data_IF_999901707905
#
_entry.id   IF_999901707905
#
_cell.length_a   1.000
_cell.length_b   1.000
_cell.length_c   1.000
_cell.angle_alpha   90.00
_cell.angle_beta   90.00
_cell.angle_gamma   90.00
#
_symmetry.space_group_name_H-M   'P 1'
#
loop_
_entity.id
_entity.type
_entity.pdbx_description
1 polymer ?
#
# COMPACT_ATOMS: atom_id res chain seq x y z
N UNK A 1 24.20 8.31 1.81
CA UNK A 1 22.36 7.79 2.12
C UNK A 1 21.23 8.02 0.79
N UNK A 2 20.93 7.44 0.09
CA UNK A 2 20.27 7.73 -1.19
C UNK A 2 18.99 8.31 -0.94
N UNK A 3 18.26 8.39 -1.78
CA UNK A 3 16.42 8.49 -1.95
C UNK A 3 16.23 7.17 -1.66
N UNK A 4 16.35 6.00 -2.23
CA UNK A 4 15.64 4.56 -1.68
C UNK A 4 15.66 4.78 -0.33
N UNK A 5 16.87 4.47 0.34
CA UNK A 5 16.65 4.34 1.46
C UNK A 5 16.12 4.75 2.72
N UNK A 6 15.65 5.94 2.52
CA UNK A 6 14.81 6.97 3.45
C UNK A 6 13.17 6.72 2.85
N UNK A 7 12.53 5.85 1.97
CA UNK A 7 11.26 5.77 1.76
C UNK A 7 11.17 4.70 1.23
N UNK A 8 9.48 4.12 0.93
CA UNK A 8 9.04 2.85 0.89
C UNK A 8 9.08 3.00 -1.17
N UNK A 9 9.89 2.35 -1.84
CA UNK A 9 10.40 2.37 -3.11
C UNK A 9 9.80 0.89 -3.76
N UNK A 10 9.87 -0.06 -2.58
CA UNK A 10 9.57 -1.14 -2.97
C UNK A 10 10.11 -1.97 -4.34
N UNK A 11 11.71 -1.81 -4.25
CA UNK A 11 12.73 -2.38 -5.17
C UNK A 11 12.90 -1.17 -6.42
N UNK A 12 12.47 -0.28 -6.53
CA UNK A 12 12.02 0.71 -7.76
C UNK A 12 13.29 1.57 -7.12
N UNK A 13 14.53 1.60 -8.18
CA UNK A 13 15.34 2.42 -8.42
C UNK A 13 15.34 3.73 -9.48
N UNK A 14 16.33 4.48 -9.56
CA UNK A 14 16.32 5.48 -10.64
C UNK A 14 16.82 4.42 -12.07
N UNK A 15 16.20 4.25 -12.96
CA UNK A 15 16.97 4.09 -14.04
C UNK A 15 17.99 5.00 -15.21
N UNK A 16 18.97 4.39 -15.48
CA UNK A 16 20.05 4.83 -16.58
C UNK A 16 19.66 4.30 -17.85
N UNK A 17 19.61 5.20 -18.99
CA UNK A 17 20.04 4.64 -20.44
C UNK A 17 19.94 5.46 -21.02
N UNK A 18 19.46 5.60 -22.67
CA UNK A 18 19.75 6.42 -23.93
C UNK A 18 18.37 6.71 -24.04
N UNK A 19 18.42 7.89 -24.77
CA UNK A 19 16.98 8.18 -25.81
C UNK A 19 17.60 8.11 -26.95
N UNK A 20 17.35 7.59 -28.12
CA UNK A 20 17.97 6.78 -29.48
C UNK A 20 17.11 7.95 -30.46
N UNK A 21 17.76 8.65 -31.32
CA UNK A 21 16.96 9.77 -32.38
C UNK A 21 16.20 8.58 -33.68
N UNK A 22 14.99 8.61 -34.21
CA UNK A 22 14.20 8.31 -35.11
C UNK A 22 14.67 7.71 -36.13
N UNK A 23 15.92 8.83 -36.88
CA UNK A 23 16.47 8.91 -38.18
C UNK A 23 17.90 8.79 -38.32
N UNK A 24 18.35 8.78 -37.26
CA UNK A 24 19.79 9.57 -37.50
C UNK A 24 20.71 8.41 -36.16
N UNK A 25 20.12 7.82 -35.38
CA UNK A 25 21.28 6.81 -34.34
C UNK A 25 21.65 7.31 -33.70
N UNK A 26 21.35 8.71 -33.01
CA UNK A 26 22.01 9.71 -32.30
C UNK A 26 21.61 9.19 -30.94
N UNK A 27 22.48 8.89 -29.86
CA UNK A 27 22.12 8.66 -28.48
C UNK A 27 22.37 9.53 -27.99
N UNK A 28 21.55 10.07 -26.77
CA UNK A 28 21.49 10.65 -25.59
C UNK A 28 21.25 10.34 -24.50
N UNK A 29 21.89 11.00 -23.20
CA UNK A 29 21.57 10.09 -21.59
C UNK A 29 20.60 10.12 -21.58
N UNK A 30 19.67 9.66 -20.93
CA UNK A 30 18.48 9.75 -20.70
C UNK A 30 18.57 9.26 -19.07
N UNK A 31 17.69 9.87 -17.98
CA UNK A 31 17.38 9.21 -17.06
C UNK A 31 15.77 8.75 -16.15
N UNK A 32 15.55 7.99 -16.12
CA UNK A 32 13.93 7.60 -15.39
C UNK A 32 14.06 7.55 -13.95
N UNK A 33 13.19 8.81 -13.62
CA UNK A 33 13.12 8.63 -12.42
C UNK A 33 11.25 8.08 -12.33
N UNK A 34 11.65 7.21 -10.82
CA UNK A 34 10.01 6.70 -10.06
C UNK A 34 8.95 7.90 -9.91
N UNK A 35 8.02 7.48 -9.69
CA UNK A 35 6.74 8.10 -9.40
C UNK A 35 7.00 8.45 -7.57
N UNK A 36 7.31 8.89 -7.15
CA UNK A 36 7.44 9.57 -5.87
C UNK A 36 7.07 10.40 -5.16
N UNK A 37 5.69 10.11 -4.07
CA UNK A 37 4.43 11.01 -3.34
C UNK A 37 5.18 11.38 -2.08
N UNK A 38 4.66 12.08 -1.34
CA UNK A 38 5.24 12.20 -0.16
C UNK A 38 3.06 12.15 0.21
N UNK A 39 3.09 10.88 1.14
CA UNK A 39 1.54 10.78 2.06
C UNK A 39 1.65 10.40 3.20
N UNK A 40 0.94 10.30 3.75
CA UNK A 40 0.59 10.08 5.34
C UNK A 40 -0.33 8.76 5.30
N UNK A 41 0.07 7.72 6.01
CA UNK A 41 -0.20 6.35 6.32
C UNK A 41 -0.21 6.15 7.59
N UNK A 42 -1.56 5.92 8.03
CA UNK A 42 -2.16 5.43 9.31
C UNK A 42 -1.67 4.51 9.72
N UNK A 43 -1.00 3.93 10.64
CA UNK A 43 -0.23 2.27 11.42
C UNK A 43 -1.17 2.35 12.64
N UNK A 44 -1.87 0.92 12.28
CA UNK A 44 -2.46 0.52 13.45
C UNK A 44 -1.71 0.04 14.68
N UNK A 45 -0.98 -0.85 14.53
CA UNK A 45 -0.48 -1.10 15.46
C UNK A 45 0.16 0.46 16.64
N UNK A 46 0.65 1.01 15.99
CA UNK A 46 1.44 2.66 16.51
C UNK A 46 0.24 3.14 16.81
N UNK A 47 -1.14 3.62 16.43
CA UNK A 47 -1.64 4.28 16.68
C UNK A 47 -1.79 5.90 16.08
N UNK A 48 -0.83 5.82 14.97
CA UNK A 48 -0.16 7.27 14.53
C UNK A 48 -0.18 7.13 13.01
N UNK A 49 0.19 8.07 12.78
CA UNK A 49 0.20 8.47 11.08
C UNK A 49 1.05 9.01 10.76
N UNK A 50 2.08 7.88 9.85
CA UNK A 50 3.61 8.30 9.46
C UNK A 50 3.38 8.74 8.53
N UNK A 51 3.78 9.81 8.27
CA UNK A 51 4.57 10.73 6.80
C UNK A 51 6.04 9.90 6.06
N UNK A 52 5.72 9.35 5.24
CA UNK A 52 6.70 8.38 4.18
C UNK A 52 6.59 8.78 2.65
N UNK A 53 7.55 9.21 2.07
CA UNK A 53 7.92 9.18 0.53
C UNK A 53 7.73 7.63 0.41
N UNK A 54 6.75 7.45 -0.82
CA UNK A 54 6.61 6.07 -0.84
C UNK A 54 6.26 6.38 -2.73
N UNK A 55 6.38 5.02 -3.22
CA UNK A 55 6.40 4.98 -4.40
C UNK A 55 4.81 4.57 -5.23
N UNK A 56 4.06 5.10 -6.47
CA UNK A 56 2.97 4.51 -6.59
C UNK A 56 2.44 3.22 -6.66
N UNK A 57 3.87 2.48 -6.98
CA UNK A 57 3.85 0.84 -7.02
C UNK A 57 3.84 0.55 -5.27
N UNK A 58 3.79 1.18 -4.89
CA UNK A 58 4.25 0.41 -3.19
C UNK A 58 2.89 1.08 -2.40
N UNK A 59 2.24 2.12 -3.00
CA UNK A 59 1.29 2.32 -2.53
C UNK A 59 -0.10 1.13 -2.61
N UNK A 60 -0.04 0.96 -4.08
CA UNK A 60 -0.79 -0.24 -4.44
C UNK A 60 -0.59 -1.59 -3.76
N UNK A 61 0.66 -1.76 -3.42
CA UNK A 61 1.12 -2.72 -2.77
C UNK A 61 0.65 -2.87 -1.26
N UNK A 62 0.74 -1.98 -0.28
CA UNK A 62 0.17 -1.22 0.69
C UNK A 62 -1.34 -1.50 0.80
N UNK A 63 -2.60 -1.10 -0.52
CA UNK A 63 -3.61 -1.31 -0.47
C UNK A 63 -3.94 -2.87 -0.42
N UNK A 64 -3.16 -3.61 -1.57
CA UNK A 64 -3.73 -4.78 -1.85
C UNK A 64 -2.86 -5.62 -0.05
N UNK A 65 -2.35 -5.40 0.59
CA UNK A 65 -1.42 -6.22 1.84
C UNK A 65 -2.64 -5.37 2.87
N UNK A 66 -3.54 -4.55 2.66
CA UNK A 66 -4.27 -4.30 3.80
C UNK A 66 -4.28 -3.01 4.91
N UNK A 67 -2.94 -2.78 4.60
CA UNK A 67 -1.95 -1.32 4.81
C UNK A 67 -0.38 -1.44 5.38
N UNK A 68 -0.19 -0.33 6.08
CA UNK A 68 1.51 -0.51 6.29
C UNK A 68 1.73 -1.77 6.97
N UNK A 69 1.61 -1.84 8.16
CA UNK A 69 2.00 -2.37 9.53
C UNK A 69 1.94 -4.11 8.50
N UNK A 70 1.24 -4.66 7.74
CA UNK A 70 0.46 -5.78 7.03
C UNK A 70 1.60 -6.17 5.98
N UNK A 71 1.84 -4.92 5.11
CA UNK A 71 2.56 -4.71 3.73
C UNK A 71 3.97 -4.76 4.75
N UNK A 72 4.63 -4.24 6.05
CA UNK A 72 5.90 -4.10 6.46
C UNK A 72 6.39 -5.73 7.24
N UNK A 73 5.53 -6.43 7.67
CA UNK A 73 4.98 -7.67 7.85
C UNK A 73 5.21 -8.81 6.96
N UNK A 74 4.29 -8.63 5.86
CA UNK A 74 4.56 -9.65 4.49
C UNK A 74 5.49 -9.30 3.65
N UNK A 75 6.10 -8.63 3.76
CA UNK A 75 7.31 -8.36 2.62
C UNK A 75 8.83 -9.13 3.01
N UNK A 76 9.21 -9.52 2.24
CA UNK A 76 10.41 -10.22 2.70
C UNK A 76 12.01 -9.52 2.57
N UNK A 77 12.93 -9.87 3.53
CA UNK A 77 13.88 -9.13 4.06
C UNK A 77 15.02 -8.57 2.33
N UNK A 78 14.69 -9.65 1.49
CA UNK A 78 15.67 -8.93 0.44
C UNK A 78 15.18 -8.10 -0.35
N UNK A 79 13.80 -7.95 -0.52
CA UNK A 79 12.75 -6.76 -1.36
C UNK A 79 12.43 -5.65 0.08
N UNK A 80 12.72 -5.72 0.82
CA UNK A 80 13.27 -4.47 1.86
C UNK A 80 14.22 -3.66 1.92
N UNK A 81 14.38 -3.13 0.68
CA UNK A 81 16.35 -2.54 0.55
C UNK A 81 16.13 -0.96 1.10
N UNK A 82 14.95 -0.83 2.19
CA UNK A 82 14.80 0.51 2.60
C UNK A 82 15.40 0.29 4.18
N UNK A 83 16.00 1.17 4.70
CA UNK A 83 16.51 1.03 5.96
C UNK A 83 14.93 1.42 7.00
N UNK A 84 14.43 2.24 6.66
CA UNK A 84 13.05 2.62 6.91
C UNK A 84 11.81 1.60 6.86
N UNK A 85 12.09 0.54 6.29
CA UNK A 85 11.55 -0.59 6.25
C UNK A 85 12.07 -1.46 7.14
N UNK A 86 12.92 -2.13 7.70
CA UNK A 86 13.78 -2.87 8.64
C UNK A 86 13.85 -1.88 9.45
N UNK A 87 13.72 -0.91 10.21
CA UNK A 87 13.90 -0.50 11.19
C UNK A 87 11.58 -0.18 11.71
N UNK A 88 11.25 -0.23 10.93
CA UNK A 88 9.83 -0.05 10.52
C UNK A 88 9.24 -1.14 11.38
N UNK A 89 9.43 -2.35 10.62
CA UNK A 89 9.19 -3.71 10.78
C UNK A 89 9.63 -4.16 12.43
N UNK A 90 11.04 -3.69 12.88
CA UNK A 90 11.62 -4.02 14.29
C UNK A 90 10.85 -3.70 15.37
N UNK A 91 10.55 -2.20 14.94
CA UNK A 91 9.21 -1.81 15.83
C UNK A 91 7.94 -2.30 16.28
N UNK A 92 7.38 -3.21 14.72
CA UNK A 92 6.43 -3.58 14.64
C UNK A 92 6.18 -5.10 15.27
N UNK A 93 6.87 -5.53 15.44
CA UNK A 93 7.42 -6.78 15.92
C UNK A 93 7.46 -6.31 17.27
N UNK A 94 8.52 -5.67 17.43
CA UNK A 94 8.24 -5.03 19.42
C UNK A 94 6.89 -5.07 19.83
N UNK A 95 5.85 -3.73 18.94
CA UNK A 95 4.88 -3.86 19.78
C UNK A 95 3.70 -5.18 19.54
N UNK A 96 3.97 -5.86 18.81
CA UNK A 96 3.15 -7.25 18.66
C UNK A 96 3.41 -8.13 19.49
N UNK A 97 4.54 -8.20 20.21
CA UNK A 97 4.57 -9.07 21.32
C UNK A 97 4.15 -8.41 22.51
N UNK A 98 3.93 -7.38 23.11
CA UNK A 98 3.33 -7.02 23.98
C UNK A 98 1.67 -6.47 24.05
N UNK A 99 1.03 -6.40 22.56
CA UNK A 99 -0.45 -6.54 22.54
C UNK A 99 -0.69 -7.62 22.20
N UNK A 100 -1.69 -8.35 22.79
CA UNK A 100 -2.29 -9.70 22.40
C UNK A 100 -3.02 -9.73 21.06
N UNK A 101 -2.37 -10.59 20.05
CA UNK A 101 -3.00 -10.16 19.15
C UNK A 101 -4.31 -11.06 18.38
N UNK A 102 -5.09 -10.21 18.42
CA UNK A 102 -6.46 -10.61 18.03
C UNK A 102 -7.64 -9.76 17.93
N UNK A 103 -7.87 -8.94 18.66
CA UNK A 103 -9.08 -7.76 18.64
C UNK A 103 -9.06 -6.78 17.33
N UNK A 104 -8.11 -6.48 16.81
CA UNK A 104 -7.77 -5.63 16.00
C UNK A 104 -8.06 -5.87 14.54
N UNK A 105 -7.76 -7.03 14.28
CA UNK A 105 -8.36 -7.33 12.62
C UNK A 105 -9.61 -7.69 12.35
N UNK A 106 -10.35 -7.44 13.78
CA UNK A 106 -11.97 -7.58 13.98
C UNK A 106 -12.77 -6.24 14.13
N UNK A 107 -11.79 -5.19 14.82
CA UNK A 107 -12.28 -3.71 14.61
C UNK A 107 -12.37 -3.38 13.14
N UNK A 108 -11.61 -3.13 12.36
CA UNK A 108 -11.40 -2.84 11.32
C UNK A 108 -12.22 -3.32 10.29
N UNK A 109 -12.64 -4.49 10.47
CA UNK A 109 -13.75 -5.33 9.67
C UNK A 109 -15.10 -5.13 9.88
N UNK A 110 -15.43 -4.23 11.17
CA UNK A 110 -16.67 -3.90 12.34
C UNK A 110 -16.63 -2.44 11.28
N UNK A 111 -15.80 -1.83 11.81
CA UNK A 111 -15.99 -0.47 11.56
C UNK A 111 -16.07 0.29 10.05
N UNK A 112 -15.27 0.08 9.11
CA UNK A 112 -14.96 0.26 7.61
C UNK A 112 -15.31 -1.24 7.07
N UNK A 113 -15.97 -1.92 7.08
CA UNK A 113 -16.55 -3.05 5.93
C UNK A 113 -15.47 -2.99 5.37
N UNK A 114 -14.11 -3.42 5.69
CA UNK A 114 -12.83 -3.54 4.88
C UNK A 114 -13.14 -5.26 4.95
N UNK A 115 -12.98 -5.73 4.02
CA UNK A 115 -13.39 -7.26 3.11
C UNK A 115 -11.72 -7.91 2.64
N UNK A 116 -11.33 -8.31 2.79
CA UNK A 116 -10.01 -9.09 1.98
C UNK A 116 -10.79 -9.10 0.19
N UNK A 117 -9.89 -8.80 -0.69
CA UNK A 117 -10.63 -9.22 -1.79
C UNK A 117 -10.27 -10.87 -2.41
N UNK A 118 -10.09 -11.68 -1.56
CA UNK A 118 -9.74 -13.09 -1.50
C UNK A 118 -11.37 -13.65 -1.36
N UNK A 119 -12.26 -12.99 -0.58
CA UNK A 119 -13.48 -13.50 0.36
C UNK A 119 -14.70 -12.92 -0.73
N UNK A 120 -14.09 -11.95 -1.67
CA UNK A 120 -14.83 -11.72 -2.94
C UNK A 120 -15.31 -12.19 -4.13
N UNK A 121 -14.63 -13.49 -4.29
CA UNK A 121 -14.69 -14.35 -4.82
C UNK A 121 -16.03 -15.49 -4.47
N UNK A 122 -16.03 -15.68 -3.48
CA UNK A 122 -17.19 -16.92 -3.01
C UNK A 122 -17.89 -16.75 -2.61
N UNK A 123 -18.74 -15.82 -3.36
CA UNK A 123 -19.95 -15.18 -3.58
C UNK A 123 -20.83 -15.38 -4.83
N UNK A 124 -20.12 -15.79 -5.55
CA UNK A 124 -20.51 -15.91 -6.86
C UNK A 124 -20.42 -17.36 -7.79
N UNK A 125 -20.95 -18.27 -6.96
CA UNK A 125 -21.83 -19.05 -7.74
C UNK A 125 -23.17 -19.27 -7.45
N UNK A 126 -23.71 -19.47 -8.78
CA UNK A 126 -25.15 -19.93 -8.58
C UNK A 126 -26.20 -19.21 -7.88
N UNK A 127 -27.24 -18.24 -8.32
CA UNK A 127 -28.60 -18.34 -8.55
C UNK A 127 -29.13 -17.47 -9.52
N UNK A 128 -29.78 -17.73 -10.48
CA UNK A 128 -30.28 -16.55 -11.50
C UNK A 128 -31.80 -17.18 -10.52
N UNK A 129 -32.66 -16.09 -9.70
CA UNK A 129 -33.81 -16.49 -9.41
C UNK A 129 -34.36 -15.10 -9.45
N UNK A 130 -35.08 -14.36 -9.71
CA UNK A 130 -35.94 -13.14 -9.73
C UNK A 130 -35.76 -12.26 -8.06
N UNK A 131 -35.89 -11.30 -7.87
CA UNK A 131 -36.07 -10.53 -6.62
C UNK A 131 -35.65 -9.06 -6.95
N UNK A 132 -36.55 -8.22 -6.94
CA UNK A 132 -36.56 -6.47 -6.22
C UNK A 132 -35.22 -5.84 -6.17
N UNK A 133 -34.68 -4.82 -6.30
CA UNK A 133 -34.16 -3.42 -5.63
C UNK A 133 -34.29 -3.25 -4.48
N UNK A 134 -33.73 -3.01 -3.63
CA UNK A 134 -34.66 -1.85 -2.65
C UNK A 134 -34.02 -0.76 -2.63
N UNK A 135 -34.58 0.13 -3.23
CA UNK A 135 -34.28 1.81 -3.04
C UNK A 135 -34.16 2.33 -1.46
N UNK A 136 -33.00 2.29 -1.29
CA UNK A 136 -33.02 3.70 -0.31
C UNK A 136 -31.30 4.08 -0.91
N UNK A 137 -30.99 5.24 -1.48
CA UNK A 137 -30.54 6.42 -1.49
C UNK A 137 -30.59 7.04 0.20
N UNK A 138 -29.88 7.04 1.07
CA UNK A 138 -29.31 7.84 2.30
C UNK A 138 -28.46 8.90 2.49
N UNK A 139 -28.87 9.75 1.84
CA UNK A 139 -27.56 11.26 1.75
C UNK A 139 -26.92 11.24 3.08
N UNK A 140 -25.54 11.79 2.98
CA UNK A 140 -24.79 12.58 3.96
C UNK A 140 -23.11 11.61 4.25
N UNK A 141 -22.31 12.84 3.53
CA UNK A 141 -22.26 14.02 3.75
C UNK A 141 -20.81 14.67 3.26
N UNK A 142 -21.05 15.99 2.26
CA UNK A 142 -20.32 16.59 2.14
C UNK A 142 -18.29 16.52 2.73
N UNK A 143 -17.28 16.31 1.31
CA UNK A 143 -16.31 16.83 1.35
C UNK A 143 -15.91 18.27 2.18
N UNK A 144 -15.08 18.16 3.15
CA UNK A 144 -14.72 19.18 3.93
C UNK A 144 -13.43 19.29 3.05
N UNK A 145 -13.05 20.71 2.44
CA UNK A 145 -11.98 21.30 1.68
C UNK A 145 -10.63 20.95 2.53
#
# INVERSE_FOLDING_TARGET
MGRAQRGLFAGYHIQFGNRVSEKGGNTSRRTWKPNVQEKRLFSYILDRQIRVKVTTYALRCIDKAGGIDEYLLKKPYHEMETELGSSGRLRLRSCTRSSGNGAHREARRKMYGWSPKSELKADYEGTDGEGSLPTEFHEGMVANA
#
